data_IF_207554927812
#
_entry.id   IF_207554927812
#
_cell.length_a   1.000
_cell.length_b   1.000
_cell.length_c   1.000
_cell.angle_alpha   90.00
_cell.angle_beta   90.00
_cell.angle_gamma   90.00
#
_symmetry.space_group_name_H-M   'P 1'
#
loop_
_entity.id
_entity.type
_entity.pdbx_description
1 polymer ?
#
# COMPACT_ATOMS: atom_id res chain seq x y z
N UNK A 1 32.67 43.73 -26.56
CA UNK A 1 32.06 42.68 -27.03
C UNK A 1 32.17 41.04 -25.92
N UNK A 2 33.30 40.43 -25.93
CA UNK A 2 33.70 39.34 -25.12
C UNK A 2 32.75 39.53 -23.89
N UNK A 3 32.91 40.60 -22.94
CA UNK A 3 32.53 40.51 -21.57
C UNK A 3 30.62 40.85 -21.63
N UNK A 4 30.39 41.37 -22.68
CA UNK A 4 28.86 41.10 -22.99
C UNK A 4 28.28 40.08 -23.74
N UNK A 5 29.20 39.46 -24.20
CA UNK A 5 28.44 37.88 -24.73
C UNK A 5 28.81 37.17 -23.12
N UNK A 6 29.79 37.07 -22.15
CA UNK A 6 29.33 36.18 -21.06
C UNK A 6 28.32 36.48 -20.20
N UNK A 7 27.74 38.04 -19.83
CA UNK A 7 26.92 38.19 -19.22
C UNK A 7 24.96 37.66 -20.07
N UNK A 8 25.12 38.42 -21.40
CA UNK A 8 24.00 37.34 -22.49
C UNK A 8 23.72 36.01 -21.62
N UNK A 9 25.06 34.82 -22.29
CA UNK A 9 25.25 33.70 -21.86
C UNK A 9 24.93 33.36 -20.50
N UNK A 10 25.51 34.31 -19.39
CA UNK A 10 25.22 34.51 -18.17
C UNK A 10 23.77 34.33 -17.91
N UNK A 11 23.01 35.23 -18.39
CA UNK A 11 21.66 35.45 -18.57
C UNK A 11 20.63 34.84 -19.02
N UNK A 12 20.84 34.20 -20.49
CA UNK A 12 20.25 32.78 -20.86
C UNK A 12 20.76 31.31 -20.38
N UNK A 13 21.86 31.20 -19.51
CA UNK A 13 21.75 30.27 -18.48
C UNK A 13 20.99 30.08 -17.44
N UNK A 14 20.75 31.17 -16.81
CA UNK A 14 19.87 31.55 -15.71
C UNK A 14 18.21 31.10 -15.51
N UNK A 15 17.63 31.10 -17.21
CA UNK A 15 15.96 30.79 -17.50
C UNK A 15 16.31 29.00 -17.52
N UNK A 16 17.68 28.42 -18.37
CA UNK A 16 17.57 27.23 -18.26
C UNK A 16 17.44 26.14 -17.21
N UNK A 17 17.51 26.58 -16.17
CA UNK A 17 18.00 25.84 -14.84
C UNK A 17 17.28 25.03 -14.18
N UNK A 18 15.81 25.64 -14.86
CA UNK A 18 14.73 24.58 -14.40
C UNK A 18 14.09 25.18 -12.81
N UNK A 19 14.71 26.44 -12.36
CA UNK A 19 14.33 26.60 -10.71
C UNK A 19 12.91 27.11 -10.83
N UNK A 20 11.99 27.59 -11.86
CA UNK A 20 10.62 27.84 -11.69
C UNK A 20 10.07 26.64 -11.68
N UNK A 21 10.50 25.73 -12.77
CA UNK A 21 9.90 24.27 -12.80
C UNK A 21 9.89 23.74 -11.56
N UNK A 22 10.82 23.73 -10.79
CA UNK A 22 10.95 22.98 -9.47
C UNK A 22 9.93 23.30 -8.35
N UNK A 23 9.83 25.26 -8.49
CA UNK A 23 8.95 25.64 -7.46
C UNK A 23 7.47 25.21 -7.80
N UNK A 24 7.09 25.41 -9.26
CA UNK A 24 5.96 24.55 -9.71
C UNK A 24 5.31 23.31 -9.48
N UNK A 25 6.49 22.69 -9.46
CA UNK A 25 6.03 20.73 -9.03
C UNK A 25 6.31 20.73 -7.62
N UNK A 26 6.83 21.58 -6.70
CA UNK A 26 6.99 21.39 -5.74
C UNK A 26 5.67 21.60 -5.07
N UNK A 27 5.14 22.90 -5.35
CA UNK A 27 3.59 23.25 -5.07
C UNK A 27 2.53 21.62 -5.43
N UNK A 28 2.55 21.68 -6.77
CA UNK A 28 1.68 20.72 -7.42
C UNK A 28 1.97 19.66 -6.45
N UNK A 29 2.89 18.85 -6.21
CA UNK A 29 3.07 18.18 -5.07
C UNK A 29 2.46 18.03 -3.66
N UNK A 30 2.69 19.12 -3.26
CA UNK A 30 2.11 19.77 -1.92
C UNK A 30 0.48 19.49 -1.83
N UNK A 31 -0.01 20.09 -2.81
CA UNK A 31 -1.73 20.28 -3.54
C UNK A 31 -2.07 18.29 -3.60
N UNK A 32 -1.49 17.64 -4.33
CA UNK A 32 -1.38 16.22 -4.89
C UNK A 32 -1.71 15.59 -3.13
N UNK A 33 -0.62 16.20 -2.26
CA UNK A 33 -0.53 15.88 -0.89
C UNK A 33 -1.83 15.57 -0.04
N UNK A 34 -2.14 17.20 -0.53
CA UNK A 34 -3.20 17.72 1.01
C UNK A 34 -4.17 17.01 0.40
N UNK A 35 -4.91 16.57 -0.94
CA UNK A 35 -5.73 16.11 -1.21
C UNK A 35 -5.61 14.86 -0.99
N UNK A 36 -4.63 13.31 -0.93
CA UNK A 36 -4.57 12.69 0.02
C UNK A 36 -5.01 12.62 0.94
N UNK A 37 -4.38 13.37 2.31
CA UNK A 37 -4.75 13.46 3.61
C UNK A 37 -6.57 14.32 3.48
N UNK A 38 -6.96 14.74 3.25
CA UNK A 38 -7.74 14.58 2.91
C UNK A 38 -8.78 13.73 2.79
N UNK A 39 -8.61 12.58 1.88
CA UNK A 39 -9.24 11.30 1.70
C UNK A 39 -8.60 10.64 3.07
N UNK A 40 -7.62 10.44 3.40
CA UNK A 40 -7.26 9.57 4.62
C UNK A 40 -8.29 10.09 5.56
N UNK A 41 -8.14 11.47 6.30
CA UNK A 41 -9.06 11.96 7.19
C UNK A 41 -10.56 11.91 7.14
N UNK A 42 -11.38 11.85 5.76
CA UNK A 42 -12.47 11.46 6.01
C UNK A 42 -12.46 9.85 5.99
N UNK A 43 -11.64 8.89 5.82
CA UNK A 43 -12.10 7.57 5.85
C UNK A 43 -11.98 7.39 7.72
N UNK A 44 -11.13 8.37 8.79
CA UNK A 44 -11.25 8.01 9.90
C UNK A 44 -12.59 8.85 10.29
N UNK A 45 -13.02 9.66 9.68
CA UNK A 45 -14.22 10.57 10.49
C UNK A 45 -15.30 9.97 9.98
N UNK A 46 -15.69 9.07 9.56
CA UNK A 46 -16.36 7.52 8.69
C UNK A 46 -16.51 6.55 10.00
N UNK A 47 -15.42 6.37 10.58
CA UNK A 47 -15.25 4.79 11.53
C UNK A 47 -15.89 5.32 12.72
N UNK A 48 -15.82 6.32 13.58
CA UNK A 48 -16.76 6.50 14.95
C UNK A 48 -18.66 6.44 14.48
N UNK A 49 -18.91 6.41 13.39
CA UNK A 49 -20.24 6.18 13.21
C UNK A 49 -20.60 4.56 12.88
N UNK A 50 -19.44 4.27 12.08
CA UNK A 50 -19.40 2.69 11.46
C UNK A 50 -19.37 1.80 12.84
N UNK A 51 -18.67 2.13 13.94
CA UNK A 51 -18.24 1.37 14.93
C UNK A 51 -19.58 1.77 15.76
N UNK A 52 -20.52 3.00 16.12
CA UNK A 52 -21.76 3.08 16.93
C UNK A 52 -22.73 2.71 16.00
N UNK A 53 -22.82 2.15 14.53
CA UNK A 53 -23.83 1.31 13.69
C UNK A 53 -23.73 -0.27 14.40
N UNK A 54 -22.13 -0.62 14.67
CA UNK A 54 -22.15 -2.27 14.51
C UNK A 54 -22.20 -2.10 16.38
N UNK A 55 -21.78 -1.63 16.94
CA UNK A 55 -22.19 -2.20 18.74
C UNK A 55 -23.48 -1.95 19.06
N UNK A 56 -24.63 -1.31 18.02
CA UNK A 56 -25.83 -2.04 17.99
C UNK A 56 -26.35 -3.33 17.57
N UNK A 57 -25.40 -4.20 17.09
CA UNK A 57 -25.97 -4.87 17.13
C UNK A 57 -25.03 -6.19 18.90
N UNK A 58 -25.90 -6.73 19.09
CA UNK A 58 -25.71 -7.26 20.50
C UNK A 58 -24.64 -8.55 20.82
N UNK A 59 -24.79 -9.33 19.65
CA UNK A 59 -23.65 -10.10 19.63
C UNK A 59 -22.62 -10.25 18.87
N UNK A 60 -22.16 -8.89 18.51
CA UNK A 60 -20.80 -8.64 17.53
C UNK A 60 -19.56 -8.58 18.31
N UNK A 61 -18.71 -9.58 17.56
CA UNK A 61 -17.34 -9.48 18.12
C UNK A 61 -16.67 -8.46 18.67
N UNK A 62 -16.49 -8.18 19.43
CA UNK A 62 -16.13 -6.95 20.56
C UNK A 62 -14.53 -6.86 19.99
N UNK A 63 -13.61 -7.74 20.05
CA UNK A 63 -12.13 -7.85 19.61
C UNK A 63 -12.17 -7.08 18.36
N UNK A 64 -13.25 -7.43 17.39
CA UNK A 64 -12.78 -6.71 16.21
C UNK A 64 -13.44 -5.25 15.83
N UNK A 65 -13.98 -4.47 16.51
CA UNK A 65 -14.55 -3.51 16.90
C UNK A 65 -12.99 -2.72 17.51
N UNK A 66 -12.62 -3.59 18.63
CA UNK A 66 -11.30 -2.86 19.13
C UNK A 66 -10.10 -2.81 18.09
N UNK A 67 -9.78 -3.57 17.88
CA UNK A 67 -8.93 -3.55 16.59
C UNK A 67 -9.27 -2.38 15.22
N UNK A 68 -9.93 -1.76 14.96
CA UNK A 68 -10.57 -1.04 14.26
C UNK A 68 -10.60 0.50 15.10
N UNK A 69 -11.26 0.60 16.09
CA UNK A 69 -11.04 1.33 17.33
C UNK A 69 -9.50 2.36 17.41
N UNK A 70 -8.67 1.50 18.10
CA UNK A 70 -7.25 1.08 18.18
C UNK A 70 -6.81 1.51 16.40
N UNK A 71 -6.71 1.04 15.45
CA UNK A 71 -6.46 0.86 14.21
C UNK A 71 -6.51 2.57 14.14
N UNK A 72 -8.27 3.28 14.23
CA UNK A 72 -8.09 4.82 13.59
C UNK A 72 -7.09 5.71 14.34
N UNK A 73 -7.08 5.27 15.85
CA UNK A 73 -6.15 5.77 16.59
C UNK A 73 -4.51 6.22 16.60
N UNK A 74 -4.18 5.26 15.78
CA UNK A 74 -2.78 5.53 15.39
C UNK A 74 -3.08 5.93 13.66
N UNK A 75 -3.66 5.87 13.26
CA UNK A 75 -3.79 6.40 11.87
C UNK A 75 -3.66 7.66 12.12
N UNK A 76 -4.81 8.27 12.84
CA UNK A 76 -4.79 9.79 13.53
C UNK A 76 -3.84 10.74 14.22
N UNK A 77 -2.88 9.85 15.00
CA UNK A 77 -2.02 10.24 15.97
C UNK A 77 -0.46 10.43 14.77
N UNK A 78 -0.59 10.04 13.72
CA UNK A 78 0.73 10.23 12.85
C UNK A 78 0.72 11.65 12.55
N UNK A 79 1.32 12.60 13.23
CA UNK A 79 0.77 14.23 12.74
C UNK A 79 2.08 14.60 11.22
N UNK A 80 0.94 14.05 10.14
CA UNK A 80 1.58 14.87 9.39
C UNK A 80 1.77 16.24 8.85
N UNK A 81 3.13 16.45 8.60
CA UNK A 81 3.46 17.95 8.43
C UNK A 81 3.62 18.16 6.82
N UNK A 82 3.90 19.18 5.93
CA UNK A 82 4.42 19.31 4.65
C UNK A 82 5.91 18.93 4.90
N UNK A 83 6.79 18.51 5.62
CA UNK A 83 7.98 17.80 5.89
C UNK A 83 7.82 16.71 5.72
N UNK A 84 6.89 15.91 6.14
CA UNK A 84 6.39 14.04 5.77
C UNK A 84 7.61 14.29 4.74
N UNK A 85 6.98 14.64 3.67
CA UNK A 85 7.12 14.46 2.15
C UNK A 85 9.00 14.30 2.04
N UNK A 86 9.56 15.17 2.70
CA UNK A 86 10.94 14.87 2.95
C UNK A 86 11.63 14.23 3.66
N UNK A 87 11.22 13.49 4.92
CA UNK A 87 11.19 12.33 5.83
C UNK A 87 10.72 10.89 5.23
N UNK A 88 11.32 10.33 4.53
CA UNK A 88 11.02 8.55 4.08
C UNK A 88 10.80 7.84 5.46
N UNK A 89 11.07 8.45 6.71
CA UNK A 89 10.54 7.14 7.87
C UNK A 89 9.03 7.86 8.01
N UNK A 90 9.38 9.32 8.43
CA UNK A 90 7.41 9.83 8.54
C UNK A 90 6.50 9.58 7.69
N UNK A 91 6.92 9.47 6.40
CA UNK A 91 6.18 8.74 5.51
C UNK A 91 6.04 7.32 5.37
N UNK A 92 7.14 6.57 5.77
CA UNK A 92 6.51 5.15 5.67
C UNK A 92 5.85 4.35 7.20
N UNK A 93 5.61 5.78 8.58
CA UNK A 93 4.96 5.35 9.70
C UNK A 93 3.76 5.67 9.26
N UNK A 94 3.43 6.72 8.33
CA UNK A 94 2.45 6.97 7.48
C UNK A 94 1.52 5.99 7.24
N UNK A 95 2.29 5.17 6.21
CA UNK A 95 1.98 4.35 5.46
C UNK A 95 1.20 3.51 6.31
N UNK A 96 2.32 3.23 6.90
CA UNK A 96 1.91 1.79 8.05
C UNK A 96 0.48 1.92 8.66
N UNK A 97 0.47 3.06 9.23
CA UNK A 97 -0.60 3.14 10.20
C UNK A 97 -1.91 3.03 9.12
N UNK A 98 -2.35 3.91 8.03
CA UNK A 98 -2.91 3.93 7.05
C UNK A 98 -3.51 2.41 6.60
N UNK A 99 -1.92 1.76 6.28
CA UNK A 99 -2.48 -0.06 6.22
C UNK A 99 -2.98 -0.35 7.15
N UNK A 100 -3.01 -0.25 7.84
CA UNK A 100 -3.52 -1.13 9.84
C UNK A 100 -5.19 -0.35 9.65
N UNK A 101 -5.23 0.79 9.43
CA UNK A 101 -6.71 0.78 9.29
C UNK A 101 -7.48 0.00 8.36
N UNK A 102 -7.17 0.03 7.00
CA UNK A 102 -7.57 0.02 6.12
C UNK A 102 -8.20 -1.59 5.96
N UNK A 103 -6.77 -2.62 6.83
CA UNK A 103 -7.09 -3.94 6.83
C UNK A 103 -7.77 -4.53 8.45
N UNK A 104 -8.09 -3.21 9.39
CA UNK A 104 -9.22 -3.73 10.06
C UNK A 104 -10.20 -3.51 9.87
N UNK A 105 -10.71 -2.57 8.82
CA UNK A 105 -11.59 -2.16 8.27
C UNK A 105 -12.34 -3.16 7.24
N UNK A 106 -11.28 -3.66 6.43
CA UNK A 106 -11.70 -4.92 5.52
C UNK A 106 -11.82 -6.12 6.64
N UNK A 107 -11.64 -6.58 7.23
CA UNK A 107 -11.84 -7.69 8.60
C UNK A 107 -13.17 -7.26 9.16
N UNK A 108 -13.34 -5.94 9.72
CA UNK A 108 -14.77 -5.72 10.00
C UNK A 108 -16.04 -6.55 8.94
N UNK A 109 -15.66 -5.73 7.86
CA UNK A 109 -16.54 -6.10 6.58
C UNK A 109 -16.75 -7.59 6.40
N UNK A 110 -15.77 -8.26 6.19
CA UNK A 110 -15.73 -9.55 6.57
C UNK A 110 -16.68 -10.63 7.11
N UNK A 111 -16.40 -10.08 8.64
CA UNK A 111 -16.98 -10.66 9.88
C UNK A 111 -18.72 -10.03 10.03
N UNK A 112 -19.11 -8.75 9.40
CA UNK A 112 -20.03 -8.32 9.30
C UNK A 112 -21.11 -9.31 8.57
N UNK A 113 -20.63 -9.91 6.91
CA UNK A 113 -20.88 -10.62 6.47
C UNK A 113 -22.33 -11.81 7.24
N UNK A 114 -21.61 -12.24 8.46
CA UNK A 114 -21.97 -13.57 9.38
C UNK A 114 -23.23 -12.72 9.98
N UNK A 115 -23.38 -11.61 10.02
CA UNK A 115 -24.60 -10.91 10.53
C UNK A 115 -25.94 -10.02 9.83
N UNK A 116 -26.46 -10.96 9.67
CA UNK A 116 -28.28 -10.74 9.11
C UNK A 116 -28.89 -9.36 9.15
N UNK A 117 -29.14 -8.96 10.02
CA UNK A 117 -29.29 -8.36 10.81
C UNK A 117 -28.88 -6.83 10.41
N UNK A 118 -27.34 -6.95 10.89
CA UNK A 118 -26.51 -5.65 10.93
C UNK A 118 -26.75 -5.89 9.19
N UNK A 119 -26.12 -6.39 8.27
CA UNK A 119 -26.72 -6.90 6.78
C UNK A 119 -27.58 -5.79 6.36
N UNK A 120 -28.78 -5.96 6.70
CA UNK A 120 -29.90 -5.60 6.45
C UNK A 120 -30.39 -3.88 7.22
N UNK A 121 -29.64 -3.58 7.90
CA UNK A 121 -29.22 -2.12 8.75
C UNK A 121 -28.87 -1.41 7.44
N UNK A 122 -29.93 0.11 7.10
CA UNK A 122 -29.80 0.59 5.81
C UNK A 122 -28.58 1.93 6.66
N UNK A 123 -28.18 2.25 7.59
CA UNK A 123 -27.00 2.80 8.06
C UNK A 123 -25.94 2.50 8.07
N UNK A 124 -25.42 0.63 7.94
CA UNK A 124 -24.46 -0.03 7.99
C UNK A 124 -24.21 -0.25 6.25
N UNK A 125 -24.88 -0.31 5.72
CA UNK A 125 -25.30 -0.22 4.03
C UNK A 125 -24.58 1.18 3.61
N UNK A 126 -25.06 2.23 4.03
CA UNK A 126 -24.54 3.60 3.76
C UNK A 126 -23.04 3.88 3.77
N UNK A 127 -22.94 3.83 5.10
CA UNK A 127 -21.46 3.58 5.94
C UNK A 127 -20.51 2.84 4.70
N UNK A 128 -20.76 1.48 4.31
CA UNK A 128 -19.63 0.61 3.63
C UNK A 128 -19.83 1.32 1.99
N UNK A 129 -20.94 1.79 1.78
CA UNK A 129 -20.91 2.25 0.69
C UNK A 129 -19.50 3.96 0.34
N UNK A 130 -20.09 4.28 1.47
CA UNK A 130 -18.95 5.45 1.71
C UNK A 130 -17.71 5.21 2.36
N UNK A 131 -17.35 4.25 2.64
CA UNK A 131 -16.02 3.70 2.69
C UNK A 131 -15.20 3.36 1.90
N UNK A 132 -16.20 2.83 0.76
CA UNK A 132 -15.72 1.80 -0.56
C UNK A 132 -15.54 3.08 -1.19
N UNK A 133 -16.48 4.10 -1.37
CA UNK A 133 -16.37 5.17 -2.26
C UNK A 133 -15.07 6.08 -1.59
N UNK A 134 -14.61 6.20 -0.38
CA UNK A 134 -13.90 7.02 0.00
C UNK A 134 -12.46 5.81 -0.26
N UNK A 135 -11.94 4.94 0.20
CA UNK A 135 -10.83 3.67 -0.33
C UNK A 135 -10.89 4.44 -2.27
N UNK A 136 -11.33 4.44 -2.97
CA UNK A 136 -11.59 4.49 -4.41
C UNK A 136 -10.83 5.65 -4.71
N UNK A 137 -11.26 6.91 -3.83
CA UNK A 137 -10.87 8.14 -3.95
C UNK A 137 -9.32 8.42 -3.14
N UNK A 138 -8.71 7.94 -2.53
CA UNK A 138 -7.83 7.69 -1.67
C UNK A 138 -6.69 6.75 -3.06
N UNK A 139 -7.32 5.88 -3.76
CA UNK A 139 -6.66 5.31 -4.69
C UNK A 139 -6.09 6.06 -5.93
N UNK A 140 -7.18 7.11 -6.57
CA UNK A 140 -6.87 7.94 -7.29
C UNK A 140 -6.37 9.24 -6.77
N UNK A 141 -6.41 9.64 -5.42
CA UNK A 141 -5.16 10.82 -4.94
C UNK A 141 -3.79 10.63 -4.90
N UNK A 142 -3.81 9.05 -4.26
CA UNK A 142 -2.29 8.38 -4.27
C UNK A 142 -2.03 8.35 -5.92
N UNK A 143 -2.32 8.11 -7.11
CA UNK A 143 -1.86 8.10 -8.25
C UNK A 143 -1.38 9.37 -8.93
N UNK A 144 -2.26 10.21 -8.51
CA UNK A 144 -1.76 11.86 -8.45
C UNK A 144 -0.59 12.22 -7.83
N UNK A 145 -0.34 11.96 -6.83
CA UNK A 145 0.46 12.20 -5.90
C UNK A 145 1.48 11.89 -6.46
N UNK A 146 1.82 10.42 -6.84
CA UNK A 146 3.20 9.73 -7.29
C UNK A 146 3.33 10.24 -8.57
N UNK A 147 2.47 10.63 -9.76
CA UNK A 147 2.69 11.41 -10.83
C UNK A 147 3.32 12.38 -10.68
N UNK A 148 2.49 13.53 -9.63
CA UNK A 148 3.12 14.56 -9.40
C UNK A 148 5.03 14.43 -8.76
N UNK A 149 4.98 13.33 -7.98
CA UNK A 149 6.39 13.32 -7.44
C UNK A 149 7.48 12.73 -8.62
N UNK A 150 6.96 12.01 -9.47
CA UNK A 150 7.51 11.35 -10.27
C UNK A 150 8.02 12.48 -11.45
N UNK A 151 7.14 13.45 -11.75
CA UNK A 151 7.14 14.80 -12.42
C UNK A 151 8.98 15.57 -12.12
N UNK A 152 8.06 15.93 -10.66
CA UNK A 152 9.19 16.80 -10.25
C UNK A 152 10.64 15.80 -9.80
N UNK A 153 10.67 14.48 -9.86
CA UNK A 153 12.05 13.46 -9.26
C UNK A 153 12.52 13.62 -11.09
N UNK A 154 11.71 13.27 -11.98
CA UNK A 154 12.66 13.36 -13.13
C UNK A 154 13.26 14.69 -13.18
N UNK A 155 12.59 16.02 -13.22
CA UNK A 155 13.55 17.28 -13.28
C UNK A 155 14.50 17.42 -12.20
N UNK A 156 14.22 16.69 -11.51
CA UNK A 156 15.82 16.97 -9.79
C UNK A 156 16.55 15.93 -10.71
N UNK A 157 16.43 14.67 -11.06
CA UNK A 157 17.80 13.82 -11.33
C UNK A 157 17.97 13.80 -13.33
N UNK A 158 17.45 14.95 -14.61
CA UNK A 158 17.46 15.41 -15.56
C UNK A 158 18.81 16.17 -15.37
N UNK A 159 19.75 16.04 -16.22
CA UNK A 159 20.71 17.24 -16.78
C UNK A 159 19.85 18.16 -17.94
N UNK A 160 20.27 19.90 -17.30
CA UNK A 160 21.07 20.47 -16.54
C UNK A 160 20.76 20.50 -15.23
N UNK A 161 19.13 20.73 -15.12
CA UNK A 161 18.35 20.84 -14.05
C UNK A 161 18.72 19.83 -12.10
N UNK A 162 19.31 18.96 -12.54
CA UNK A 162 20.29 18.12 -11.52
C UNK A 162 21.45 19.09 -10.90
N UNK A 163 21.71 19.58 -11.53
CA UNK A 163 22.93 20.77 -10.67
C UNK A 163 21.80 22.18 -10.06
N UNK A 164 20.67 22.72 -10.68
CA UNK A 164 20.01 23.57 -10.18
C UNK A 164 19.83 22.67 -8.30
N UNK A 165 19.16 21.57 -8.47
CA UNK A 165 18.90 20.92 -7.66
C UNK A 165 19.69 20.40 -6.58
N UNK A 166 20.60 20.44 -6.80
CA UNK A 166 22.10 20.04 -6.11
C UNK A 166 22.63 21.41 -5.31
N UNK A 167 22.34 22.77 -5.96
CA UNK A 167 23.01 23.64 -5.74
C UNK A 167 21.93 24.22 -4.68
N UNK A 168 20.44 24.08 -4.76
CA UNK A 168 19.77 24.62 -3.96
C UNK A 168 18.81 23.23 -2.54
N UNK A 169 19.63 22.39 -2.78
CA UNK A 169 19.20 20.94 -2.10
C UNK A 169 17.63 20.32 -2.11
N UNK A 170 17.21 20.46 -3.54
CA UNK A 170 15.92 19.49 -3.76
C UNK A 170 15.84 18.38 -4.12
N UNK A 171 15.88 17.64 -2.84
CA UNK A 171 16.06 16.31 -2.87
C UNK A 171 14.76 15.18 -3.36
N UNK A 172 15.27 14.32 -4.16
CA UNK A 172 14.16 13.52 -4.47
C UNK A 172 13.20 13.18 -3.58
N UNK A 173 12.13 13.58 -3.53
CA UNK A 173 10.83 13.37 -2.60
C UNK A 173 9.99 11.88 -2.63
N UNK A 174 9.73 11.42 -1.42
CA UNK A 174 9.60 10.03 -0.99
C UNK A 174 7.90 9.90 -1.95
N UNK A 175 7.77 8.60 -2.15
CA UNK A 175 6.86 8.16 -3.12
C UNK A 175 5.87 6.99 -2.18
N UNK A 176 4.40 6.76 -2.64
CA UNK A 176 4.13 5.92 -2.22
C UNK A 176 4.27 4.48 -3.37
N UNK A 177 5.27 3.31 -2.49
CA UNK A 177 5.27 2.29 -2.99
C UNK A 177 4.32 1.10 -2.85
N UNK A 178 4.61 -0.19 -3.15
CA UNK A 178 4.36 -1.35 -2.80
C UNK A 178 4.82 -2.01 -1.51
N UNK A 179 4.18 -1.63 -0.49
CA UNK A 179 4.84 -2.40 0.79
C UNK A 179 5.21 -3.46 0.80
N UNK A 180 5.03 -4.64 0.35
CA UNK A 180 5.85 -5.80 -0.30
C UNK A 180 6.27 -6.26 -1.93
N UNK A 181 6.69 -5.71 -2.16
CA UNK A 181 7.13 -5.98 -3.78
C UNK A 181 7.86 -7.33 -4.00
N UNK A 182 8.24 -7.77 -2.88
CA UNK A 182 8.46 -9.50 -3.05
C UNK A 182 7.91 -10.21 -2.79
N UNK A 183 6.56 -9.86 -1.86
CA UNK A 183 5.24 -10.51 -1.96
C UNK A 183 4.35 -10.74 -2.71
N UNK A 184 4.13 -9.65 -3.59
CA UNK A 184 3.74 -9.52 -5.12
C UNK A 184 4.03 -10.68 -6.31
N UNK A 185 5.97 -10.80 -6.33
CA UNK A 185 6.71 -11.45 -7.14
C UNK A 185 6.37 -12.86 -6.61
N UNK A 186 5.92 -13.59 -5.31
CA UNK A 186 5.73 -14.90 -4.80
C UNK A 186 4.41 -14.96 -5.70
N UNK A 187 4.47 -16.22 -6.79
CA UNK A 187 3.40 -17.08 -7.38
C UNK A 187 2.21 -17.26 -5.56
N UNK A 188 0.83 -17.42 -6.21
CA UNK A 188 -0.16 -17.12 -5.18
C UNK A 188 0.06 -19.21 -4.85
N UNK A 189 0.54 -19.57 -3.81
CA UNK A 189 0.47 -21.17 -3.47
C UNK A 189 -1.51 -21.25 -3.65
N UNK A 190 -1.86 -21.83 -4.44
CA UNK A 190 -3.08 -22.43 -4.49
C UNK A 190 -3.24 -24.02 -3.70
N UNK A 191 -3.45 -24.00 -2.69
CA UNK A 191 -3.46 -25.28 -2.34
C UNK A 191 -4.99 -26.00 -2.03
N UNK A 192 -5.30 -27.07 -3.16
CA UNK A 192 -6.37 -27.48 -3.13
C UNK A 192 -6.90 -29.10 -2.47
N UNK A 193 -5.82 -29.30 -1.20
CA UNK A 193 -5.96 -30.65 -0.07
C UNK A 193 -6.57 -31.84 -0.90
N UNK A 194 -5.46 -32.26 -1.12
CA UNK A 194 -5.47 -33.98 -1.28
C UNK A 194 -5.78 -34.44 -0.59
N UNK A 195 -6.90 -35.16 -0.04
CA UNK A 195 -7.12 -35.79 1.26
C UNK A 195 -6.50 -36.90 0.87
N UNK A 196 -5.31 -37.07 2.25
CA UNK A 196 -4.32 -37.87 2.10
C UNK A 196 -5.11 -39.63 1.94
N UNK A 197 -4.35 -39.94 0.69
CA UNK A 197 -4.61 -40.95 -0.03
C UNK A 197 -4.00 -41.91 1.04
N UNK A 198 -4.97 -42.86 1.60
CA UNK A 198 -4.86 -43.93 2.80
C UNK A 198 -3.55 -45.10 2.18
N UNK A 199 -2.26 -45.06 2.68
CA UNK A 199 -1.54 -45.90 2.30
C UNK A 199 -2.11 -47.16 1.77
N UNK A 200 -1.66 -47.63 0.46
CA UNK A 200 -1.39 -48.94 0.28
C UNK A 200 -1.09 -50.28 1.46
N UNK A 201 -1.25 -50.72 2.01
CA UNK A 201 -1.47 -51.69 3.14
C UNK A 201 0.04 -52.71 2.14
N UNK A 202 0.81 -52.49 2.94
CA UNK A 202 2.24 -53.66 2.42
C UNK A 202 2.20 -54.79 1.77
N UNK A 203 2.51 -55.16 1.00
CA UNK A 203 2.56 -56.77 0.15
C UNK A 203 3.74 -57.23 0.57
N UNK A 204 3.46 -58.96 1.02
CA UNK A 204 4.53 -59.70 1.51
C UNK A 204 5.70 -59.43 0.42
N UNK A 205 7.03 -60.08 1.60
CA UNK A 205 8.43 -59.98 1.22
C UNK A 205 8.29 -61.33 0.07
N UNK A 206 8.86 -61.15 -1.02
CA UNK A 206 9.28 -62.74 -1.75
C UNK A 206 10.51 -63.15 -1.32
N UNK A 207 10.27 -64.22 -0.75
CA UNK A 207 11.71 -64.89 -0.14
C UNK A 207 12.29 -65.22 -1.59
N UNK A 208 13.49 -65.69 -1.72
CA UNK A 208 14.65 -66.19 -3.22
C UNK A 208 14.63 -67.48 -2.79
N UNK A 209 14.37 -67.82 -3.97
CA UNK A 209 14.53 -69.35 -4.16
C UNK A 209 15.90 -69.83 -4.60
N UNK A 210 16.55 -71.06 -3.72
CA UNK A 210 17.66 -71.80 -3.82
C UNK A 210 17.50 -72.94 -4.88
N UNK A 211 18.64 -73.23 -5.77
CA UNK A 211 18.36 -74.30 -6.63
C UNK A 211 19.36 -75.41 -6.43
N UNK A 212 18.69 -76.27 -6.33
CA UNK A 212 19.67 -77.54 -6.20
C UNK A 212 18.59 -79.15 -6.99
N UNK A 213 19.94 -79.01 -7.68
CA UNK A 213 20.25 -80.62 -8.62
C UNK A 213 19.24 -81.04 -9.27
N UNK A 214 19.75 -81.43 -10.85
CA UNK A 214 18.68 -82.86 -11.20
C UNK A 214 19.29 -82.98 -12.59
N UNK A 215 20.79 -83.90 -12.60
CA UNK A 215 21.09 -84.51 -13.16
C UNK A 215 19.56 -85.84 -13.99
N UNK A 216 19.86 -86.93 -14.58
CA UNK A 216 20.67 -86.84 -15.38
C UNK A 216 20.45 -87.25 -16.99
N UNK A 217 21.43 -87.92 -18.47
CA UNK A 217 21.50 -89.18 -19.46
C UNK A 217 20.33 -88.65 -19.99
N UNK A 218 20.58 -88.98 -21.36
CA UNK A 218 21.16 -90.05 -22.56
C UNK A 218 21.30 -88.76 -23.41
#
# INVERSE_FOLDING_TARGET
MKRWLAVIVAVLALTGCGYNDFQRLDEQTKSAWSEVLNQYQRRADLVPNLVATVKGEANFEQETLTRVVEARAKATSVQVTPETLNDPQAFQRFQQAQGELSSALSRLLVVSERYPDLKANQGFRDLRVQLEGTENRITVARNRYIQSVQEYNVLARSFPTNLTAMVFNYDPKATFTVQNEAEISAPPRVDFGTPAASTPRAAPAVAPSTPASGTPSR
#
